data_IF_160494980692
#
_entry.id   IF_160494980692
#
_cell.length_a   1.000
_cell.length_b   1.000
_cell.length_c   1.000
_cell.angle_alpha   90.00
_cell.angle_beta   90.00
_cell.angle_gamma   90.00
#
_symmetry.space_group_name_H-M   'P 1'
#
loop_
_entity.id
_entity.type
_entity.pdbx_description
1 polymer ?
#
# COMPACT_ATOMS: atom_id res chain seq x y z
N UNK A 1 12.45 -2.70 -7.29
CA UNK A 1 12.28 -1.13 -7.00
C UNK A 1 11.65 -0.76 -7.72
N UNK A 2 10.89 0.58 -7.25
CA UNK A 2 9.97 1.50 -7.87
C UNK A 2 10.85 2.29 -8.42
N UNK A 3 12.09 2.87 -7.75
CA UNK A 3 12.86 3.87 -8.11
C UNK A 3 12.06 5.51 -8.39
N UNK A 4 10.82 5.69 -7.50
CA UNK A 4 10.03 6.74 -7.57
C UNK A 4 10.75 8.15 -7.00
N UNK A 5 11.42 7.98 -6.01
CA UNK A 5 12.27 8.86 -5.44
C UNK A 5 13.38 9.64 -6.07
N UNK A 6 13.87 8.49 -7.16
CA UNK A 6 14.63 8.81 -8.31
C UNK A 6 14.98 9.46 -9.79
N UNK A 7 13.61 8.68 -10.35
CA UNK A 7 13.54 8.90 -11.67
C UNK A 7 12.38 10.14 -11.24
N UNK A 8 12.53 10.84 -12.44
CA UNK A 8 11.18 12.35 -12.56
C UNK A 8 10.19 11.70 -13.73
N UNK A 9 10.50 10.96 -14.52
CA UNK A 9 9.50 10.52 -15.59
C UNK A 9 8.38 9.22 -14.62
N UNK A 10 8.79 8.19 -13.85
CA UNK A 10 8.13 7.21 -12.90
C UNK A 10 7.22 8.15 -12.32
N UNK A 11 7.82 9.55 -11.59
CA UNK A 11 7.27 10.18 -10.65
C UNK A 11 6.15 11.06 -12.02
N UNK A 12 6.38 11.42 -12.88
CA UNK A 12 5.46 12.00 -13.74
C UNK A 12 4.37 11.28 -14.30
N UNK A 13 4.77 10.01 -14.39
CA UNK A 13 3.65 8.52 -14.57
C UNK A 13 2.87 8.33 -13.14
N UNK A 14 3.33 8.07 -12.17
CA UNK A 14 2.72 8.04 -10.64
C UNK A 14 1.19 9.01 -10.45
N UNK A 15 1.61 10.92 -10.66
CA UNK A 15 1.00 11.29 -10.49
C UNK A 15 -0.42 11.51 -11.78
N UNK A 16 0.03 11.03 -12.34
CA UNK A 16 -1.16 11.13 -14.12
C UNK A 16 -1.95 9.77 -13.56
N UNK A 17 -1.14 8.97 -13.30
CA UNK A 17 -2.16 7.84 -12.37
C UNK A 17 -3.11 8.00 -11.89
N UNK A 18 -2.65 8.90 -10.86
CA UNK A 18 -3.63 9.10 -9.16
C UNK A 18 -4.63 10.31 -9.68
N UNK A 19 -4.16 10.97 -10.56
CA UNK A 19 -5.07 12.33 -11.32
C UNK A 19 -6.23 11.27 -11.80
N UNK A 20 -5.77 10.22 -12.78
CA UNK A 20 -7.22 9.37 -13.31
C UNK A 20 -7.86 8.44 -12.27
N UNK A 21 -7.37 7.89 -11.72
CA UNK A 21 -8.05 7.29 -11.07
C UNK A 21 -9.00 8.11 -9.80
N UNK A 22 -8.72 9.39 -10.00
CA UNK A 22 -9.74 10.23 -8.80
C UNK A 22 -10.61 10.61 -10.03
N UNK A 23 -10.52 11.00 -11.17
CA UNK A 23 -11.51 10.87 -12.10
C UNK A 23 -12.63 9.84 -12.75
N UNK A 24 -11.85 8.54 -12.24
CA UNK A 24 -12.67 7.37 -12.61
C UNK A 24 -13.16 6.83 -11.58
N UNK A 25 -13.33 7.26 -9.98
CA UNK A 25 -13.44 6.60 -8.69
C UNK A 25 -12.93 5.57 -8.80
N UNK A 26 -11.72 5.01 -9.40
CA UNK A 26 -11.20 4.27 -9.07
C UNK A 26 -9.93 4.48 -7.79
N UNK A 27 -9.63 3.14 -7.67
CA UNK A 27 -8.30 2.99 -6.30
C UNK A 27 -7.18 2.72 -7.06
N UNK A 28 -5.86 3.15 -6.22
CA UNK A 28 -4.62 3.14 -6.72
C UNK A 28 -3.95 2.35 -5.85
N UNK A 29 -3.47 1.18 -5.80
CA UNK A 29 -2.31 0.56 -4.98
C UNK A 29 -1.20 0.62 -5.86
N UNK A 30 0.31 0.77 -5.34
CA UNK A 30 1.46 1.05 -5.26
C UNK A 30 2.05 -0.25 -4.85
N UNK A 31 3.18 -1.51 -5.90
CA UNK A 31 3.31 -2.21 -5.37
C UNK A 31 4.81 -2.16 -5.63
N UNK A 32 5.78 -2.69 -4.80
CA UNK A 32 7.42 -2.80 -5.19
C UNK A 32 7.75 -2.20 -4.26
N UNK A 33 6.97 -1.86 -3.08
CA UNK A 33 8.00 -0.40 -1.87
C UNK A 33 8.92 -1.33 -1.52
N UNK A 34 10.40 -0.95 -1.39
CA UNK A 34 11.39 -1.71 -1.06
C UNK A 34 11.99 -0.44 0.09
N UNK A 35 12.29 0.93 -0.41
CA UNK A 35 12.77 1.70 0.47
C UNK A 35 11.92 2.75 1.39
N UNK A 36 12.63 3.32 2.26
CA UNK A 36 11.28 4.45 3.02
C UNK A 36 11.28 5.05 2.20
N UNK A 37 12.24 6.06 1.01
CA UNK A 37 12.20 7.30 0.29
C UNK A 37 11.25 6.67 -1.08
N UNK A 38 10.97 5.67 -1.49
CA UNK A 38 9.78 5.06 -2.22
C UNK A 38 8.59 5.38 -1.78
N UNK A 39 8.49 4.92 -0.34
CA UNK A 39 6.96 5.20 0.49
C UNK A 39 6.97 6.45 0.23
N UNK A 40 7.97 7.56 0.89
CA UNK A 40 7.58 8.91 1.39
C UNK A 40 7.40 9.06 -0.30
N UNK A 41 7.59 9.00 -1.38
CA UNK A 41 7.68 9.46 -2.26
C UNK A 41 5.90 9.22 -2.81
N UNK A 42 5.42 7.84 -2.86
CA UNK A 42 4.07 7.84 -2.74
C UNK A 42 2.98 8.29 -2.24
N UNK A 43 3.72 8.55 -0.48
CA UNK A 43 2.61 9.46 0.18
C UNK A 43 2.38 11.06 -0.17
N UNK A 44 3.49 11.66 -0.57
CA UNK A 44 3.51 12.31 -1.47
C UNK A 44 2.79 12.82 -2.85
N UNK A 45 2.77 11.86 -3.17
CA UNK A 45 1.41 11.99 -4.17
C UNK A 45 0.11 11.41 -4.05
N UNK A 46 -0.15 11.64 -2.90
CA UNK A 46 -1.39 10.78 -2.03
C UNK A 46 -1.81 9.42 -2.42
N UNK A 47 -1.06 8.39 -2.96
CA UNK A 47 -1.81 7.19 -3.20
C UNK A 47 -1.47 6.12 -1.50
N UNK A 48 -3.42 5.76 -1.92
CA UNK A 48 -3.90 5.06 -0.61
C UNK A 48 -3.32 4.11 -0.07
N UNK A 49 -2.95 3.39 -0.88
CA UNK A 49 -2.30 1.78 -0.42
C UNK A 49 -1.02 1.59 -0.99
N UNK A 50 -0.27 0.40 -0.78
CA UNK A 50 0.99 0.34 -0.88
C UNK A 50 1.25 -1.40 -0.21
N UNK A 51 2.55 -1.94 -1.46
CA UNK A 51 2.36 -3.51 -1.11
C UNK A 51 4.11 -3.34 -1.33
N UNK A 52 5.17 -3.71 -0.51
CA UNK A 52 6.29 -3.97 -0.80
C UNK A 52 7.42 -4.60 0.51
N UNK A 53 8.11 -5.19 0.27
CA UNK A 53 9.08 -5.81 1.40
C UNK A 53 9.80 -4.76 2.24
N UNK A 54 9.02 -3.52 2.50
CA UNK A 54 9.58 -2.36 3.22
C UNK A 54 8.19 -2.75 4.19
N UNK A 55 7.11 -2.86 3.61
CA UNK A 55 5.51 -2.55 4.60
C UNK A 55 5.28 -4.52 4.96
N UNK A 56 6.21 -4.95 4.13
CA UNK A 56 5.99 -6.42 5.01
C UNK A 56 6.36 -7.31 3.48
N UNK A 57 7.05 -8.78 4.02
CA UNK A 57 7.34 -9.92 3.00
C UNK A 57 6.14 -10.63 2.89
N UNK A 58 6.25 -11.07 1.67
CA UNK A 58 4.73 -11.96 1.40
C UNK A 58 5.03 -13.52 2.86
N UNK A 59 3.81 -13.70 3.11
CA UNK A 59 4.16 -15.02 4.53
C UNK A 59 2.76 -15.99 4.09
N UNK A 60 2.54 -16.91 4.74
CA UNK A 60 1.57 -17.76 4.54
C UNK A 60 0.30 -16.82 5.16
N UNK A 61 -0.87 -17.37 4.72
CA UNK A 61 -2.24 -16.82 5.09
C UNK A 61 -2.19 -17.41 6.44
N UNK A 62 -2.34 -15.97 7.31
CA UNK A 62 -2.64 -16.65 8.81
C UNK A 62 -3.84 -17.35 9.04
N UNK A 63 -3.98 -18.36 10.29
CA UNK A 63 -5.58 -19.03 10.32
C UNK A 63 -6.80 -18.22 10.52
N UNK A 64 -7.55 -17.04 9.21
CA UNK A 64 -8.40 -16.43 9.87
C UNK A 64 -9.45 -16.93 10.58
N UNK A 65 -9.83 -17.98 10.83
CA UNK A 65 -10.67 -18.80 11.45
C UNK A 65 -10.47 -18.01 13.17
N UNK A 66 -9.34 -18.48 13.49
CA UNK A 66 -8.66 -18.58 14.86
C UNK A 66 -8.79 -17.45 15.36
N UNK A 67 -8.12 -16.52 14.18
CA UNK A 67 -8.03 -14.39 14.27
C UNK A 67 -9.24 -13.98 14.95
N UNK A 68 -10.09 -14.20 13.56
CA UNK A 68 -11.56 -13.61 14.27
C UNK A 68 -11.89 -13.93 15.45
N UNK A 69 -12.25 -15.31 15.78
CA UNK A 69 -12.51 -15.95 17.29
C UNK A 69 -11.86 -14.92 18.28
N UNK A 70 -10.60 -14.85 18.35
CA UNK A 70 -10.04 -14.20 19.27
C UNK A 70 -10.45 -12.60 19.32
N UNK A 71 -10.52 -12.22 18.14
CA UNK A 71 -11.04 -10.55 18.37
C UNK A 71 -12.64 -10.80 18.68
N UNK A 72 -13.54 -11.44 18.20
CA UNK A 72 -15.01 -11.64 18.98
C UNK A 72 -15.10 -11.75 20.24
N UNK A 73 -14.06 -12.72 21.04
CA UNK A 73 -14.03 -13.09 22.38
C UNK A 73 -13.17 -11.81 23.31
N UNK A 74 -12.71 -11.58 22.75
CA UNK A 74 -11.88 -9.76 23.08
C UNK A 74 -13.09 -8.85 23.03
N UNK A 75 -13.67 -8.55 22.09
CA UNK A 75 -14.51 -7.63 21.68
C UNK A 75 -15.92 -7.97 23.02
N UNK A 76 -16.51 -9.04 23.09
CA UNK A 76 -17.18 -9.52 24.36
C UNK A 76 -17.44 -9.09 25.57
N UNK A 77 -15.87 -9.20 26.26
CA UNK A 77 -15.69 -9.11 27.30
C UNK A 77 -15.01 -7.91 27.68
N UNK A 78 -14.87 -6.73 27.08
CA UNK A 78 -15.64 -5.25 27.40
C UNK A 78 -16.73 -4.72 27.33
#
# INVERSE_FOLDING_TARGET
PLNLDSDPVRRALARALVELSAELGAVIVAEGIETPAELAALSRLNVPYGQGYLLGRPAALPDLKRERSRQAEDALWR
#
